data_IF_668886662125
#
_entry.id   IF_668886662125
#
_cell.length_a   1.000
_cell.length_b   1.000
_cell.length_c   1.000
_cell.angle_alpha   90.00
_cell.angle_beta   90.00
_cell.angle_gamma   90.00
#
_symmetry.space_group_name_H-M   'P 1'
#
loop_
_entity.id
_entity.type
_entity.pdbx_description
1 polymer ?
#
# COMPACT_ATOMS: atom_id res chain seq x y z
N UNK A 1 30.26 -45.98 0.34
CA UNK A 1 29.47 -45.61 1.80
C UNK A 1 29.80 -44.09 1.88
N UNK A 2 29.54 -42.58 1.08
CA UNK A 2 30.02 -41.54 1.25
C UNK A 2 28.71 -41.07 1.93
N UNK A 3 28.81 -40.28 3.48
CA UNK A 3 27.87 -39.68 4.01
C UNK A 3 27.76 -38.36 3.04
N UNK A 4 26.85 -37.96 2.89
CA UNK A 4 26.16 -36.90 2.38
C UNK A 4 25.44 -35.86 3.68
N UNK A 5 26.27 -35.06 3.84
CA UNK A 5 26.22 -33.86 4.91
C UNK A 5 25.49 -32.89 3.81
N UNK A 6 23.96 -33.18 4.22
CA UNK A 6 23.02 -31.57 4.00
C UNK A 6 23.70 -30.78 5.22
N UNK A 7 24.04 -29.59 4.41
CA UNK A 7 24.55 -28.28 5.38
C UNK A 7 22.75 -27.30 5.60
N UNK A 8 22.32 -27.84 6.51
CA UNK A 8 21.15 -26.63 7.18
C UNK A 8 21.96 -25.23 7.21
N UNK A 9 21.71 -24.71 6.13
CA UNK A 9 21.80 -23.26 6.37
C UNK A 9 20.74 -22.82 7.07
N UNK A 10 20.60 -22.64 8.43
CA UNK A 10 19.96 -22.09 9.62
C UNK A 10 19.84 -20.43 8.98
N UNK A 11 19.72 -19.99 8.55
CA UNK A 11 19.35 -18.58 8.35
C UNK A 11 17.93 -18.22 9.27
N UNK A 12 17.94 -17.25 10.01
CA UNK A 12 17.17 -16.83 11.21
C UNK A 12 16.27 -16.67 9.72
N UNK A 13 14.83 -16.63 9.81
CA UNK A 13 13.68 -16.03 9.01
C UNK A 13 14.24 -14.73 8.39
N UNK A 14 14.00 -14.16 7.40
CA UNK A 14 14.26 -12.79 7.04
C UNK A 14 13.21 -12.05 6.92
N UNK A 15 13.49 -11.05 8.07
CA UNK A 15 12.39 -10.34 8.65
C UNK A 15 12.37 -9.39 7.23
N UNK A 16 10.85 -10.18 6.53
CA UNK A 16 10.07 -9.66 5.25
C UNK A 16 8.23 -8.74 5.55
N UNK A 17 8.51 -7.84 5.49
CA UNK A 17 7.12 -7.24 5.46
C UNK A 17 5.98 -6.94 4.23
N UNK A 18 6.85 -7.56 3.35
CA UNK A 18 5.71 -7.60 1.82
C UNK A 18 4.70 -8.07 2.07
N UNK A 19 3.70 -7.23 1.80
CA UNK A 19 1.64 -8.03 2.45
C UNK A 19 1.44 -7.42 3.48
N UNK A 20 2.17 -6.48 4.24
CA UNK A 20 1.68 -5.98 5.15
C UNK A 20 1.03 -4.56 5.72
N UNK A 21 0.43 -4.02 6.08
CA UNK A 21 -0.04 -2.74 6.37
C UNK A 21 0.84 -2.30 7.48
N UNK A 22 1.52 -1.03 7.36
CA UNK A 22 2.02 -0.84 8.41
C UNK A 22 0.89 0.73 9.19
N UNK A 23 0.53 0.63 10.44
CA UNK A 23 0.23 1.71 11.28
C UNK A 23 1.17 2.78 11.54
N UNK A 24 1.09 4.11 11.19
CA UNK A 24 1.62 4.90 12.56
C UNK A 24 0.92 4.72 13.41
N UNK A 25 2.09 4.88 14.32
CA UNK A 25 1.41 5.12 15.70
C UNK A 25 0.87 6.49 16.33
N UNK A 26 -0.13 6.51 16.82
CA UNK A 26 -0.55 7.97 17.57
C UNK A 26 0.25 8.92 18.36
N UNK A 27 1.06 8.25 18.46
CA UNK A 27 2.47 9.54 19.56
C UNK A 27 2.97 10.56 17.94
N UNK A 28 3.00 9.94 16.44
CA UNK A 28 2.89 10.83 15.30
C UNK A 28 1.69 11.17 15.42
N UNK A 29 1.72 12.89 15.60
CA UNK A 29 0.37 13.04 15.47
C UNK A 29 0.41 14.27 14.35
N UNK A 30 1.54 14.51 14.08
CA UNK A 30 1.99 15.62 12.99
C UNK A 30 2.82 14.87 12.01
N UNK A 31 2.69 15.49 10.74
CA UNK A 31 3.70 14.84 9.11
C UNK A 31 2.91 14.10 8.54
N UNK A 32 3.50 13.72 7.62
CA UNK A 32 2.72 12.62 5.93
C UNK A 32 2.14 11.45 6.31
N UNK A 33 2.20 10.66 7.36
CA UNK A 33 2.09 10.04 8.01
C UNK A 33 1.02 9.40 9.22
N UNK A 34 0.46 10.80 10.01
CA UNK A 34 -0.24 10.89 10.59
C UNK A 34 -1.52 10.26 10.00
N UNK A 35 -1.88 9.30 11.38
CA UNK A 35 -3.47 8.43 10.81
C UNK A 35 -3.41 7.75 9.21
N UNK A 36 -2.21 6.94 8.80
CA UNK A 36 -2.22 6.36 7.76
C UNK A 36 -1.95 5.14 8.16
N UNK A 37 -2.90 4.35 7.04
CA UNK A 37 -2.72 3.07 6.37
C UNK A 37 -1.80 2.68 5.68
N UNK A 38 -0.51 2.35 5.44
CA UNK A 38 0.32 2.12 4.86
C UNK A 38 0.54 0.63 4.10
N UNK A 39 0.06 0.27 3.18
CA UNK A 39 0.69 -1.39 2.07
C UNK A 39 1.88 -0.96 1.86
N UNK A 40 2.89 -2.13 2.09
CA UNK A 40 3.71 -2.94 1.87
C UNK A 40 4.01 -3.54 0.54
N UNK A 41 4.25 -2.86 -0.49
CA UNK A 41 4.34 -3.38 -1.84
C UNK A 41 5.37 -4.27 -1.78
N UNK A 42 6.76 -3.96 -1.38
CA UNK A 42 8.12 -4.40 -1.38
C UNK A 42 8.60 -4.12 -0.24
N UNK A 43 9.49 -5.02 0.30
CA UNK A 43 10.53 -5.14 1.21
C UNK A 43 11.68 -6.00 1.35
N UNK A 44 13.11 -6.28 0.98
CA UNK A 44 14.15 -6.87 0.86
C UNK A 44 15.31 -5.69 1.53
N UNK A 45 16.05 -6.88 1.52
CA UNK A 45 17.72 -6.26 1.65
C UNK A 45 18.02 -4.78 1.53
N UNK A 46 17.44 -3.95 0.20
CA UNK A 46 17.76 -2.89 -0.19
C UNK A 46 16.30 -1.67 0.04
N UNK A 47 15.86 -1.64 1.08
CA UNK A 47 14.99 -1.23 1.65
C UNK A 47 13.18 -1.50 1.52
N UNK A 48 12.55 -0.69 1.59
CA UNK A 48 10.65 -1.36 1.08
C UNK A 48 10.37 0.33 0.13
N UNK A 49 9.39 -0.56 -0.45
CA UNK A 49 8.19 0.45 -1.06
C UNK A 49 6.87 0.26 -0.65
N UNK A 50 6.22 1.23 -0.24
CA UNK A 50 4.77 1.10 0.20
C UNK A 50 3.83 2.57 -0.15
N UNK A 51 2.47 1.94 -0.40
CA UNK A 51 1.48 2.83 -0.51
C UNK A 51 0.71 3.56 0.32
N UNK A 52 0.07 4.68 0.96
CA UNK A 52 -0.68 4.89 1.67
C UNK A 52 -2.08 4.84 0.91
N UNK A 53 -3.07 3.76 1.48
CA UNK A 53 -4.34 3.05 0.73
C UNK A 53 -5.42 3.80 1.77
N UNK A 54 -5.38 4.76 2.23
CA UNK A 54 -6.58 5.19 3.39
C UNK A 54 -6.83 6.96 3.15
N UNK A 55 -6.37 7.82 2.25
CA UNK A 55 -5.98 8.88 2.51
C UNK A 55 -6.44 9.47 0.63
N UNK A 56 -7.82 9.91 0.58
CA UNK A 56 -8.21 10.16 -0.56
C UNK A 56 -7.56 11.79 -0.59
N UNK A 57 -7.80 12.16 -2.18
CA UNK A 57 -6.93 13.08 -2.16
C UNK A 57 -8.72 13.88 -2.96
N UNK A 58 -8.64 15.20 -3.36
CA UNK A 58 -9.25 16.03 -4.13
C UNK A 58 -8.74 16.30 -5.54
N UNK A 59 -9.16 14.50 -6.27
CA UNK A 59 -8.83 14.66 -7.21
C UNK A 59 -9.79 13.44 -7.79
N UNK A 60 -10.75 13.22 -8.91
CA UNK A 60 -11.12 11.98 -9.31
C UNK A 60 -10.59 11.15 -10.22
N UNK A 61 -10.89 10.35 -10.56
CA UNK A 61 -10.53 9.34 -11.68
C UNK A 61 -10.52 9.80 -12.78
N UNK A 62 -11.92 10.85 -12.89
CA UNK A 62 -12.45 11.19 -14.52
C UNK A 62 -11.32 12.51 -14.63
N UNK A 63 -10.70 13.38 -13.74
CA UNK A 63 -10.18 14.73 -13.42
C UNK A 63 -8.56 14.06 -13.89
N UNK A 64 -8.46 13.25 -13.41
CA UNK A 64 -7.01 12.34 -13.77
C UNK A 64 -7.08 11.68 -15.03
N UNK A 65 -8.00 11.18 -15.83
CA UNK A 65 -7.65 10.52 -17.12
C UNK A 65 -8.08 11.35 -18.25
N UNK A 66 -8.61 12.52 -17.87
CA UNK A 66 -8.69 13.96 -18.69
C UNK A 66 -7.06 14.58 -19.31
N UNK A 67 -6.52 14.27 -17.70
CA UNK A 67 -5.37 15.25 -17.78
C UNK A 67 -4.31 14.57 -18.40
N UNK A 68 -4.14 13.42 -18.48
CA UNK A 68 -3.50 12.38 -19.00
C UNK A 68 -3.92 12.21 -20.79
N UNK A 69 -4.77 12.27 -20.92
CA UNK A 69 -5.65 12.16 -22.56
C UNK A 69 -6.20 11.10 -22.48
N UNK A 70 -6.26 10.21 -21.18
CA UNK A 70 -6.42 9.19 -21.85
C UNK A 70 -8.40 9.06 -21.62
N UNK A 71 -9.15 8.61 -22.16
CA UNK A 71 -10.76 8.57 -22.43
C UNK A 71 -11.03 7.62 -21.31
N UNK A 72 -12.08 7.73 -20.59
CA UNK A 72 -12.49 6.82 -19.23
C UNK A 72 -14.13 6.49 -19.62
N UNK A 73 -13.69 5.31 -20.23
CA UNK A 73 -15.42 4.47 -20.96
C UNK A 73 -16.32 4.09 -19.43
N UNK A 74 -15.40 4.09 -18.37
CA UNK A 74 -16.38 3.24 -17.35
C UNK A 74 -17.20 4.68 -16.54
N UNK A 75 -18.64 5.15 -16.97
CA UNK A 75 -18.46 6.04 -16.24
C UNK A 75 -18.79 6.20 -14.60
N UNK A 76 -18.91 4.86 -14.16
CA UNK A 76 -19.09 4.43 -12.42
C UNK A 76 -17.53 4.77 -11.94
N UNK A 77 -15.80 4.83 -12.91
CA UNK A 77 -15.11 5.00 -12.30
C UNK A 77 -14.66 6.88 -11.78
N UNK A 78 -15.45 7.08 -13.09
CA UNK A 78 -15.19 8.83 -12.88
C UNK A 78 -15.50 9.48 -11.61
N UNK A 79 -16.23 9.18 -10.41
CA UNK A 79 -16.15 9.77 -9.10
C UNK A 79 -15.33 9.12 -8.05
N UNK A 80 -14.52 8.19 -8.56
CA UNK A 80 -13.47 7.08 -7.58
C UNK A 80 -12.86 8.08 -7.38
N UNK A 81 -12.41 8.61 -6.15
CA UNK A 81 -11.04 9.28 -6.10
C UNK A 81 -9.79 8.71 -6.12
N UNK A 82 -8.81 9.06 -5.84
CA UNK A 82 -7.33 9.00 -6.06
C UNK A 82 -6.82 9.23 -5.07
N UNK A 83 -5.64 8.63 -4.57
CA UNK A 83 -5.33 7.95 -2.99
C UNK A 83 -4.25 9.24 -3.22
N UNK A 84 -3.64 9.41 -2.11
CA UNK A 84 -2.16 10.11 -1.33
C UNK A 84 -1.92 8.70 -1.45
N UNK A 85 -0.53 8.30 -2.49
CA UNK A 85 0.13 6.75 -2.07
C UNK A 85 1.90 7.37 -1.24
N UNK A 86 1.97 8.59 -0.71
CA UNK A 86 3.33 8.60 0.01
C UNK A 86 3.75 9.93 -0.86
N UNK A 87 4.76 10.80 -0.04
CA UNK A 87 5.76 11.74 -0.55
C UNK A 87 6.43 11.94 -1.99
N UNK A 88 6.86 10.37 -1.85
CA UNK A 88 8.13 10.20 -3.08
C UNK A 88 7.24 10.41 -4.64
N UNK A 89 8.08 10.66 -5.63
CA UNK A 89 7.36 10.63 -6.88
C UNK A 89 5.71 11.48 -6.86
N UNK A 90 5.27 12.38 -6.09
CA UNK A 90 4.46 12.87 -5.81
C UNK A 90 3.06 12.79 -6.96
N UNK A 91 3.83 13.38 -8.14
CA UNK A 91 3.44 13.11 -9.63
C UNK A 91 2.84 11.99 -10.47
N UNK A 92 3.44 11.28 -9.91
CA UNK A 92 3.53 10.04 -11.14
C UNK A 92 2.10 9.29 -10.20
N UNK A 93 1.76 8.19 -11.19
CA UNK A 93 0.50 7.45 -10.59
C UNK A 93 1.13 5.63 -10.45
N UNK A 94 0.54 4.97 -9.52
CA UNK A 94 0.65 4.26 -8.78
C UNK A 94 -0.50 2.98 -8.84
N UNK A 95 -0.65 1.91 -9.67
CA UNK A 95 -1.90 1.32 -9.57
C UNK A 95 -1.96 -0.12 -8.94
N UNK A 96 -2.30 -0.51 -7.79
CA UNK A 96 -2.44 -1.47 -6.73
C UNK A 96 -3.82 -2.35 -7.00
N UNK A 97 -3.40 -3.67 -7.76
CA UNK A 97 -4.65 -4.06 -8.54
C UNK A 97 -4.58 -6.20 -8.34
N UNK A 98 -5.81 -6.30 -8.50
CA UNK A 98 -6.12 -7.65 -8.18
C UNK A 98 -6.87 -8.16 -9.26
N UNK A 99 -7.16 -9.33 -10.58
CA UNK A 99 -5.35 -9.87 -10.62
C UNK A 99 -4.06 -9.78 -11.55
N UNK A 100 -3.22 -10.15 -11.24
CA UNK A 100 -1.98 -9.46 -11.30
C UNK A 100 -2.42 -9.37 -13.35
N UNK A 101 -1.25 -8.82 -13.68
CA UNK A 101 -1.49 -8.45 -15.15
C UNK A 101 0.13 -8.47 -15.91
N UNK A 102 0.31 -8.12 -16.99
CA UNK A 102 1.59 -8.38 -18.01
C UNK A 102 1.44 -6.67 -18.87
N UNK A 103 2.04 -5.91 -17.47
CA UNK A 103 2.00 -4.57 -17.58
C UNK A 103 3.74 -4.13 -17.90
N UNK A 104 3.93 -2.87 -18.80
CA UNK A 104 5.52 -3.02 -18.63
C UNK A 104 6.51 -2.90 -17.44
N UNK A 105 5.93 -2.20 -16.48
CA UNK A 105 6.37 -1.97 -15.27
C UNK A 105 5.65 -2.45 -13.89
N UNK A 106 5.38 -3.72 -13.72
CA UNK A 106 4.82 -4.58 -13.30
C UNK A 106 5.56 -5.03 -11.74
N UNK A 107 5.47 -4.29 -10.51
CA UNK A 107 6.39 -5.13 -9.46
C UNK A 107 5.25 -6.21 -8.77
N UNK A 108 5.46 -7.93 -9.00
CA UNK A 108 4.48 -8.57 -8.28
C UNK A 108 4.67 -8.71 -6.67
N UNK A 109 3.57 -8.32 -6.06
CA UNK A 109 3.65 -8.56 -4.87
C UNK A 109 3.88 -9.83 -4.09
N UNK A 110 2.50 -10.68 -4.69
CA UNK A 110 2.24 -12.11 -4.22
C UNK A 110 1.56 -12.79 -5.53
N UNK A 111 0.97 -14.18 -4.83
CA UNK A 111 0.34 -14.73 -6.17
C UNK A 111 -0.87 -14.04 -6.68
N UNK A 112 -1.68 -12.86 -6.33
CA UNK A 112 -2.60 -12.47 -6.76
C UNK A 112 -2.43 -10.85 -7.51
N UNK A 113 -1.24 -10.30 -6.27
CA UNK A 113 -1.45 -8.77 -6.40
C UNK A 113 -0.38 -8.53 -7.03
N UNK A 114 -0.77 -6.82 -7.32
CA UNK A 114 0.68 -6.59 -7.98
C UNK A 114 0.65 -5.06 -7.83
N UNK A 115 1.57 -4.03 -8.28
CA UNK A 115 1.73 -3.04 -8.23
C UNK A 115 2.16 -2.51 -9.80
N UNK A 116 1.50 -1.40 -10.60
CA UNK A 116 1.76 -1.01 -12.22
C UNK A 116 2.36 -0.03 -12.16
N UNK A 117 3.57 0.75 -12.86
CA UNK A 117 3.58 2.24 -12.61
C UNK A 117 3.19 3.00 -14.04
N UNK A 118 3.57 1.99 -14.92
CA UNK A 118 3.48 2.50 -16.75
C UNK A 118 2.14 2.73 -16.77
N UNK A 119 2.03 3.42 -17.97
CA UNK A 119 0.92 4.56 -18.36
C UNK A 119 -0.06 3.07 -19.78
N UNK A 120 0.36 2.09 -19.77
CA UNK A 120 -0.89 0.78 -20.71
C UNK A 120 -1.84 0.25 -19.70
N UNK A 121 -1.32 0.25 -18.19
CA UNK A 121 -2.43 0.08 -17.15
C UNK A 121 -3.74 0.22 -17.32
N UNK A 122 -3.22 2.26 -17.12
CA UNK A 122 -4.16 3.07 -16.96
C UNK A 122 -4.97 3.18 -18.47
N UNK A 123 -4.45 3.05 -19.89
CA UNK A 123 -5.61 2.74 -21.24
C UNK A 123 -6.24 1.96 -21.11
N UNK A 124 -5.95 0.31 -20.44
CA UNK A 124 -6.72 -0.25 -20.25
C UNK A 124 -7.89 -0.54 -19.70
N UNK A 125 -7.71 0.34 -18.56
CA UNK A 125 -8.74 0.94 -17.52
C UNK A 125 -9.36 2.24 -18.05
N UNK A 126 -9.32 2.76 -18.99
CA UNK A 126 -10.00 4.02 -19.65
C UNK A 126 -10.31 2.98 -20.62
N UNK A 127 -10.13 1.53 -21.13
CA UNK A 127 -11.21 0.80 -22.45
C UNK A 127 -12.25 0.44 -21.42
N UNK A 128 -12.26 0.16 -19.90
CA UNK A 128 -13.11 -0.88 -19.25
C UNK A 128 -12.73 -2.11 -19.24
N UNK A 129 -11.62 -2.55 -19.53
CA UNK A 129 -11.04 -3.72 -19.43
C UNK A 129 -9.55 -3.70 -18.32
N UNK A 130 -9.42 -2.80 -17.36
CA UNK A 130 -8.65 -3.07 -16.38
C UNK A 130 -8.74 -3.98 -15.26
N UNK A 131 -8.08 -3.86 -14.27
CA UNK A 131 -8.40 -5.33 -13.13
C UNK A 131 -9.71 -4.59 -12.75
N UNK A 132 -9.94 -6.14 -11.65
CA UNK A 132 -11.38 -6.19 -10.85
C UNK A 132 -11.14 -5.61 -9.72
N UNK A 133 -9.93 -5.34 -8.93
CA UNK A 133 -9.99 -4.67 -7.90
C UNK A 133 -8.56 -3.79 -8.05
N UNK A 134 -8.85 -2.46 -7.79
CA UNK A 134 -7.53 -1.57 -7.67
C UNK A 134 -7.72 -0.62 -6.69
N UNK A 135 -6.72 0.18 -6.63
CA UNK A 135 -6.36 1.01 -5.55
C UNK A 135 -5.38 2.22 -6.41
N UNK A 136 -5.77 3.38 -6.83
CA UNK A 136 -5.05 4.44 -7.61
C UNK A 136 -4.57 5.28 -6.58
N UNK A 137 -3.02 5.36 -6.50
CA UNK A 137 -2.19 6.47 -6.22
C UNK A 137 -1.66 7.64 -6.68
N UNK A 138 -1.07 8.44 -5.89
CA UNK A 138 -0.28 9.43 -6.61
C UNK A 138 1.12 9.19 -5.54
N UNK A 139 2.20 8.75 -6.05
CA UNK A 139 3.45 9.10 -4.74
C UNK A 139 3.12 7.94 -4.19
N UNK A 140 4.56 7.61 -3.53
CA UNK A 140 4.89 6.21 -2.99
C UNK A 140 5.77 6.38 -1.52
N UNK A 141 5.44 5.84 -0.53
CA UNK A 141 6.45 5.94 0.59
C UNK A 141 7.82 4.60 0.69
N UNK A 142 8.79 5.27 0.32
CA UNK A 142 9.99 4.59 0.21
C UNK A 142 10.64 4.16 1.47
N UNK A 143 11.57 3.96 2.04
CA UNK A 143 12.43 3.14 3.47
C UNK A 143 13.95 2.77 2.71
N UNK A 144 14.80 3.71 2.94
CA UNK A 144 16.00 3.02 2.50
C UNK A 144 16.61 1.77 3.55
N UNK A 145 17.70 0.62 3.02
CA UNK A 145 18.43 -0.35 3.57
C UNK A 145 18.50 -0.16 5.11
N UNK A 146 17.57 -1.03 5.46
CA UNK A 146 17.12 -0.72 7.61
C UNK A 146 16.99 -0.32 8.13
N UNK A 147 16.51 1.15 7.50
CA UNK A 147 15.56 2.32 7.84
C UNK A 147 14.16 1.53 8.25
N UNK A 148 13.22 0.83 7.86
CA UNK A 148 12.41 0.39 8.07
C UNK A 148 12.22 -0.38 9.66
N UNK A 149 13.15 -1.34 9.20
CA UNK A 149 13.35 -1.98 10.67
C UNK A 149 13.66 -1.17 11.91
N UNK A 150 14.66 -0.15 11.69
CA UNK A 150 15.05 0.93 12.62
C UNK A 150 13.61 1.37 13.17
N UNK A 151 13.04 2.19 12.10
CA UNK A 151 11.44 2.74 12.62
C UNK A 151 10.27 1.64 13.52
N UNK A 152 10.50 0.44 13.21
CA UNK A 152 9.59 -0.07 13.71
C UNK A 152 10.71 -0.67 15.68
N UNK A 153 12.03 -0.51 15.06
CA UNK A 153 12.54 -0.62 16.78
C UNK A 153 12.21 0.36 17.66
N UNK A 154 11.48 1.52 17.25
CA UNK A 154 11.72 2.49 17.59
C UNK A 154 10.13 2.96 17.71
N UNK A 155 9.15 2.40 17.47
CA UNK A 155 7.97 1.95 17.69
C UNK A 155 7.24 2.88 16.91
N UNK A 156 7.90 3.62 15.94
CA UNK A 156 6.98 4.29 14.87
C UNK A 156 6.18 3.19 14.07
N UNK A 157 5.95 2.62 14.13
CA UNK A 157 4.84 1.69 13.17
C UNK A 157 4.40 0.70 13.88
N UNK A 158 3.28 0.37 13.41
CA UNK A 158 2.74 -1.17 13.82
C UNK A 158 2.56 -1.70 12.63
N UNK A 159 2.98 -3.29 12.60
CA UNK A 159 2.61 -3.95 11.60
C UNK A 159 1.41 -5.31 11.71
N UNK A 160 0.64 -5.01 10.41
CA UNK A 160 -0.49 -6.13 10.66
C UNK A 160 -0.31 -7.12 9.18
N UNK A 161 -0.46 -8.36 9.22
CA UNK A 161 -0.71 -8.74 8.40
C UNK A 161 -2.10 -8.05 7.12
N UNK A 162 -1.54 -8.10 5.98
CA UNK A 162 -2.75 -7.08 4.79
C UNK A 162 -3.53 -8.27 4.27
N UNK A 163 -4.91 -7.76 4.46
CA UNK A 163 -6.16 -8.13 3.64
C UNK A 163 -6.65 -7.56 2.82
N UNK A 164 -7.05 -8.29 1.64
CA UNK A 164 -7.41 -8.28 0.37
C UNK A 164 -9.16 -7.19 0.56
N UNK A 165 -9.72 -8.05 1.41
CA UNK A 165 -10.95 -7.15 2.05
C UNK A 165 -10.60 -5.59 2.60
N UNK A 166 -9.78 -5.42 2.94
CA UNK A 166 -9.60 -4.41 3.58
C UNK A 166 -9.02 -3.11 2.57
N UNK A 167 -8.14 -3.88 1.21
CA UNK A 167 -7.62 -3.30 0.19
C UNK A 167 -8.74 -2.54 -0.74
N UNK A 168 -9.80 -3.20 -1.10
CA UNK A 168 -10.62 -3.40 -1.91
C UNK A 168 -12.05 -3.31 -1.66
N UNK A 169 -12.84 -3.77 -0.70
CA UNK A 169 -14.07 -3.93 -0.36
C UNK A 169 -14.45 -2.64 0.77
N UNK A 170 -13.94 -2.19 1.46
CA UNK A 170 -13.57 -1.38 2.15
C UNK A 170 -13.14 0.16 1.71
N UNK A 171 -14.41 0.87 2.38
CA UNK A 171 -13.90 2.23 2.10
C UNK A 171 -12.81 3.48 2.61
N UNK A 172 -11.95 4.08 2.02
CA UNK A 172 -10.82 4.47 2.46
C UNK A 172 -10.76 4.95 4.18
N UNK A 173 -12.37 5.30 4.31
CA UNK A 173 -11.99 5.66 6.06
C UNK A 173 -12.37 4.80 7.10
N UNK A 174 -13.06 3.31 6.63
CA UNK A 174 -12.98 2.24 6.91
C UNK A 174 -11.49 1.04 7.26
N UNK A 175 -10.99 1.58 6.25
CA UNK A 175 -9.28 0.70 6.39
C UNK A 175 -8.81 0.00 7.14
N UNK A 176 -8.31 1.67 8.05
CA UNK A 176 -7.56 1.78 9.40
C UNK A 176 -8.13 1.41 10.06
N UNK A 177 -9.69 1.40 10.67
CA UNK A 177 -9.81 0.85 12.05
C UNK A 177 -10.41 -0.46 11.77
N UNK A 178 -10.34 -1.01 10.68
CA UNK A 178 -11.08 -2.43 10.02
C UNK A 178 -9.60 -3.12 10.19
N UNK A 179 -8.28 -2.65 10.13
CA UNK A 179 -7.35 -3.22 10.08
C UNK A 179 -6.60 -3.09 11.64
N UNK A 180 -6.68 -1.86 12.32
CA UNK A 180 -6.83 -1.85 14.08
C UNK A 180 -7.32 -3.11 14.95
N UNK A 181 -8.47 -3.68 14.16
CA UNK A 181 -9.39 -4.94 14.60
C UNK A 181 -8.59 -5.70 14.64
N UNK A 182 -8.30 -6.06 13.67
CA UNK A 182 -7.16 -7.59 12.95
C UNK A 182 -6.06 -7.38 14.57
N UNK A 183 -5.58 -6.59 15.43
CA UNK A 183 -4.90 -6.78 16.55
C UNK A 183 -5.30 -6.91 17.36
N UNK A 184 -6.92 -7.17 17.89
CA UNK A 184 -7.75 -6.55 18.61
C UNK A 184 -8.11 -5.40 19.46
N UNK A 185 -7.33 -4.20 18.95
CA UNK A 185 -7.29 -2.69 19.74
C UNK A 185 -8.37 -2.01 18.94
N UNK A 186 -8.97 -1.43 19.59
CA UNK A 186 -10.31 -0.04 18.89
C UNK A 186 -9.38 0.74 19.04
N UNK A 187 -9.16 1.57 17.31
CA UNK A 187 -8.81 2.52 16.88
C UNK A 187 -9.06 4.02 18.15
N UNK A 188 -10.13 3.86 18.24
CA UNK A 188 -11.07 4.96 18.96
C UNK A 188 -10.28 5.34 20.72
N UNK A 189 -9.90 3.96 21.15
CA UNK A 189 -9.66 4.15 22.29
C UNK A 189 -7.90 4.56 22.28
N UNK A 190 -7.33 4.33 21.20
CA UNK A 190 -5.62 4.92 21.57
C UNK A 190 -5.99 6.19 20.92
N UNK A 191 -6.96 6.73 20.49
CA UNK A 191 -6.87 8.11 20.46
C UNK A 191 -7.22 9.41 21.37
N UNK A 192 -7.95 8.69 22.00
CA UNK A 192 -9.16 9.06 23.72
C UNK A 192 -7.60 9.42 24.72
N UNK A 193 -6.90 8.26 24.41
CA UNK A 193 -5.41 8.22 25.47
C UNK A 193 -4.27 9.59 25.59
N UNK A 194 -4.07 10.02 24.28
CA UNK A 194 -3.51 10.66 23.59
C UNK A 194 -4.38 12.34 24.24
N UNK A 195 -5.13 12.70 24.21
CA UNK A 195 -6.11 13.56 24.12
C UNK A 195 -6.30 14.20 25.72
N UNK A 196 -5.35 13.72 26.94
CA UNK A 196 -5.63 13.81 28.22
C UNK A 196 -4.28 14.33 29.07
N UNK A 197 -2.63 14.30 28.09
CA UNK A 197 -1.71 14.70 29.09
C UNK A 197 -0.95 16.17 28.90
#
# INVERSE_FOLDING_TARGET
>A
MRAVTERYNGGMPEFNLTHHFLVAMPTIQEGVFAGTLTYICEHNENGALGIVVNRPINLTLGEMFDQINIPLRQSELSNCLVHFGGPVQAERGFVLHEPQGDWESTLLINAKLALTTSKDILEVIGEGRGPRNMVITLGYAGWDQGQLEHEITENVWLTIPASEHILFELPPEGRLPAAMSLLGVDYSSLVEDVGHA
#
